data_IF_238799273900
#
_entry.id   IF_238799273900
#
_cell.length_a   1.000
_cell.length_b   1.000
_cell.length_c   1.000
_cell.angle_alpha   90.00
_cell.angle_beta   90.00
_cell.angle_gamma   90.00
#
_symmetry.space_group_name_H-M   'P 1'
#
loop_
_entity.id
_entity.type
_entity.pdbx_description
1 polymer ?
#
# COMPACT_ATOMS: atom_id res chain seq x y z
N UNK A 1 -34.91 49.80 -26.78
CA UNK A 1 -34.90 48.67 -25.81
C UNK A 1 -34.19 47.37 -26.67
N UNK A 2 -33.06 47.39 -26.33
CA UNK A 2 -32.83 45.43 -26.16
C UNK A 2 -31.12 45.81 -26.16
N UNK A 3 -31.01 44.86 -25.27
CA UNK A 3 -29.86 44.96 -24.18
C UNK A 3 -28.92 44.55 -24.71
N UNK A 4 -27.50 44.60 -25.13
CA UNK A 4 -26.87 43.84 -25.92
C UNK A 4 -25.94 43.22 -24.39
N UNK A 5 -26.19 42.52 -23.86
CA UNK A 5 -24.82 41.17 -23.11
C UNK A 5 -23.88 40.95 -23.84
N UNK A 6 -22.80 41.19 -23.69
CA UNK A 6 -21.37 40.58 -23.93
C UNK A 6 -21.52 39.59 -23.15
N UNK A 7 -20.88 38.69 -23.78
CA UNK A 7 -21.03 36.99 -22.43
C UNK A 7 -19.48 37.59 -22.10
N UNK A 8 -18.75 37.37 -21.14
CA UNK A 8 -17.56 37.41 -20.88
C UNK A 8 -17.16 36.01 -20.88
N UNK A 9 -16.29 35.03 -21.63
CA UNK A 9 -16.08 33.40 -21.36
C UNK A 9 -15.09 33.54 -20.73
N UNK A 10 -15.18 33.29 -19.35
CA UNK A 10 -14.18 33.18 -18.43
C UNK A 10 -13.27 31.68 -18.89
N UNK A 11 -12.87 31.41 -19.45
CA UNK A 11 -11.71 30.10 -19.85
C UNK A 11 -10.75 30.14 -18.29
N UNK A 12 -11.32 29.83 -17.21
CA UNK A 12 -10.29 29.17 -15.95
C UNK A 12 -9.46 27.70 -16.65
N UNK A 13 -8.51 27.92 -16.96
CA UNK A 13 -7.43 26.83 -17.26
C UNK A 13 -7.34 25.78 -15.94
N UNK A 14 -7.70 24.96 -15.97
CA UNK A 14 -7.48 24.18 -14.58
C UNK A 14 -6.14 23.67 -15.20
N UNK A 15 -4.64 24.46 -14.11
CA UNK A 15 -3.60 23.61 -13.91
C UNK A 15 -4.03 22.27 -12.93
N UNK A 16 -3.67 21.27 -13.92
CA UNK A 16 -3.32 20.20 -13.58
C UNK A 16 -2.08 19.97 -13.27
N UNK A 17 -1.99 20.22 -12.32
CA UNK A 17 -0.29 19.82 -11.51
C UNK A 17 -0.18 18.53 -11.78
N UNK A 18 0.45 18.25 -12.96
CA UNK A 18 1.25 16.94 -13.12
C UNK A 18 1.82 16.21 -12.23
N UNK A 19 2.06 15.76 -10.77
CA UNK A 19 2.74 15.62 -10.14
C UNK A 19 3.74 14.26 -11.17
N UNK A 20 4.84 14.65 -11.26
CA UNK A 20 6.06 13.63 -12.31
C UNK A 20 6.15 12.19 -11.50
N UNK A 21 5.31 11.29 -11.62
CA UNK A 21 4.74 9.93 -11.19
C UNK A 21 6.62 9.39 -11.61
N UNK A 22 7.18 8.96 -10.71
CA UNK A 22 8.74 8.61 -10.82
C UNK A 22 8.79 7.78 -12.00
N UNK A 23 9.48 7.24 -12.75
CA UNK A 23 9.55 5.95 -13.65
C UNK A 23 9.24 4.95 -12.81
N UNK A 24 8.39 3.81 -13.47
CA UNK A 24 8.26 2.39 -13.25
C UNK A 24 10.02 1.98 -13.14
N UNK A 25 9.68 1.53 -11.82
CA UNK A 25 11.05 0.22 -11.25
C UNK A 25 12.28 1.39 -10.49
N UNK A 26 12.07 2.74 -10.00
CA UNK A 26 12.80 3.29 -8.82
C UNK A 26 12.34 3.04 -7.58
N UNK A 27 12.70 2.38 -7.29
CA UNK A 27 12.50 2.21 -5.33
C UNK A 27 13.23 2.82 -4.68
N UNK A 28 12.57 3.77 -4.01
CA UNK A 28 12.57 4.72 -3.11
C UNK A 28 12.76 3.97 -1.60
N UNK A 29 13.64 3.48 -1.33
CA UNK A 29 13.67 2.96 0.14
C UNK A 29 14.12 4.46 1.21
N UNK A 30 12.97 4.28 2.03
CA UNK A 30 12.77 5.79 2.40
C UNK A 30 13.69 5.09 4.30
N UNK A 31 14.55 5.82 4.45
CA UNK A 31 16.02 5.98 4.88
C UNK A 31 14.94 6.02 6.44
N UNK A 32 16.18 4.39 7.45
CA UNK A 32 15.60 3.87 8.94
C UNK A 32 14.68 5.23 9.53
N UNK A 33 13.65 5.07 10.47
CA UNK A 33 13.31 5.44 11.39
C UNK A 33 14.41 6.01 12.38
N UNK A 34 13.88 7.24 13.28
CA UNK A 34 14.72 7.55 14.16
C UNK A 34 14.86 6.29 15.65
N UNK A 35 16.05 5.78 16.08
CA UNK A 35 16.13 4.86 17.22
C UNK A 35 14.95 4.70 18.36
N UNK A 36 14.45 6.14 18.50
CA UNK A 36 13.20 6.33 19.29
C UNK A 36 12.02 6.71 18.75
N UNK A 37 12.07 6.89 17.47
CA UNK A 37 11.02 6.44 16.82
C UNK A 37 9.88 5.60 16.49
N UNK A 38 8.77 5.31 15.58
CA UNK A 38 8.43 4.42 15.70
C UNK A 38 8.93 3.64 14.30
N UNK A 39 8.35 2.22 14.07
CA UNK A 39 9.10 1.33 13.80
C UNK A 39 8.00 1.15 12.41
N UNK A 40 8.69 0.39 11.48
CA UNK A 40 8.56 0.58 10.08
C UNK A 40 8.48 -1.30 9.63
N UNK A 41 7.43 -1.24 9.41
CA UNK A 41 6.94 -2.34 8.15
C UNK A 41 6.95 -1.99 7.12
N UNK A 42 7.81 -2.88 6.33
CA UNK A 42 7.72 -2.53 4.70
C UNK A 42 6.87 -3.86 3.97
N UNK A 43 6.14 -3.82 3.25
CA UNK A 43 5.74 -5.05 2.39
C UNK A 43 6.21 -4.82 0.98
N UNK A 44 6.12 -6.32 0.47
CA UNK A 44 6.67 -6.11 -1.23
C UNK A 44 5.83 -7.55 -1.68
N UNK A 45 4.85 -7.38 -2.56
CA UNK A 45 4.57 -8.14 -3.54
C UNK A 45 4.92 -8.43 -4.86
N UNK A 46 5.59 -9.60 -4.85
CA UNK A 46 5.97 -10.22 -6.26
C UNK A 46 5.22 -9.75 -7.30
N UNK A 47 5.93 -9.92 -8.31
CA UNK A 47 5.07 -9.60 -9.74
C UNK A 47 4.90 -10.80 -10.83
N UNK A 48 5.21 -12.17 -9.90
CA UNK A 48 5.08 -13.45 -10.66
C UNK A 48 3.50 -14.11 -10.11
N UNK A 49 2.97 -13.57 -9.16
CA UNK A 49 1.47 -14.01 -8.98
C UNK A 49 0.41 -14.59 -10.37
N UNK A 50 -0.07 -15.56 -9.84
CA UNK A 50 -0.81 -16.47 -10.60
C UNK A 50 -2.06 -15.74 -11.04
N UNK A 51 -2.41 -14.50 -10.77
CA UNK A 51 -3.18 -13.40 -10.92
C UNK A 51 -3.05 -11.84 -10.79
N UNK A 52 -3.88 -10.99 -11.18
CA UNK A 52 -3.71 -9.52 -11.14
C UNK A 52 -4.10 -8.60 -10.05
N UNK A 53 -5.18 -9.76 -9.27
CA UNK A 53 -5.38 -9.00 -8.34
C UNK A 53 -4.81 -8.07 -6.80
N UNK A 54 -5.39 -7.56 -6.76
CA UNK A 54 -4.95 -6.73 -5.22
C UNK A 54 -4.76 -7.17 -4.08
N UNK A 55 -3.76 -7.33 -3.33
CA UNK A 55 -3.76 -7.84 -1.88
C UNK A 55 -4.42 -6.67 -1.00
N UNK A 56 -5.24 -7.56 0.25
CA UNK A 56 -4.95 -6.10 1.18
C UNK A 56 -4.14 -6.23 2.08
N UNK A 57 -3.38 -5.72 2.69
CA UNK A 57 -2.37 -5.49 4.02
C UNK A 57 -3.59 -5.33 5.11
N UNK A 58 -3.47 -5.95 6.34
CA UNK A 58 -4.14 -6.07 7.63
C UNK A 58 -3.30 -5.69 8.89
N UNK A 59 -2.92 -4.45 9.14
CA UNK A 59 -3.00 -4.24 10.71
C UNK A 59 -4.26 -4.22 11.76
N UNK A 60 -3.97 -4.99 12.75
CA UNK A 60 -4.94 -5.32 13.91
C UNK A 60 -6.37 -5.03 13.45
N UNK A 61 -6.32 -6.07 11.95
CA UNK A 61 -7.61 -6.28 11.56
C UNK A 61 -8.57 -5.20 10.59
N UNK A 62 -7.71 -3.96 10.68
CA UNK A 62 -8.16 -3.20 9.94
C UNK A 62 -7.13 -3.09 8.38
N UNK A 63 -7.73 -2.41 7.20
CA UNK A 63 -6.85 -2.72 5.83
C UNK A 63 -6.30 -1.34 6.13
N UNK A 64 -4.88 -1.47 6.05
CA UNK A 64 -4.06 -0.37 5.77
C UNK A 64 -3.14 0.18 4.82
N UNK A 65 -3.34 -1.29 3.82
CA UNK A 65 -2.79 -0.60 2.08
C UNK A 65 -3.61 -1.81 1.33
N UNK A 66 -3.56 -1.71 -0.15
CA UNK A 66 -4.07 -1.98 -1.20
C UNK A 66 -2.39 -2.67 -1.61
N UNK A 67 -2.11 -3.46 -2.28
CA UNK A 67 -1.03 -3.84 -3.41
C UNK A 67 -1.32 -4.31 -4.44
N UNK A 68 -1.48 -4.23 -5.53
CA UNK A 68 -1.21 -4.46 -6.99
C UNK A 68 0.01 -5.65 -7.37
N UNK A 69 0.05 -6.21 -8.48
CA UNK A 69 1.56 -7.17 -8.88
C UNK A 69 2.42 -6.31 -8.75
N UNK A 70 3.67 -6.59 -8.16
CA UNK A 70 5.10 -5.84 -7.86
C UNK A 70 4.94 -4.86 -7.31
N UNK A 71 3.97 -4.56 -6.68
CA UNK A 71 4.19 -2.94 -5.39
C UNK A 71 4.59 -3.24 -4.51
N UNK A 72 5.10 -2.00 -3.41
CA UNK A 72 5.63 -2.11 -2.48
C UNK A 72 5.45 -1.22 -1.35
N UNK A 73 4.31 -1.35 -0.04
CA UNK A 73 4.66 -0.13 0.72
C UNK A 73 5.09 -0.16 1.98
N UNK A 74 5.48 0.90 2.88
CA UNK A 74 6.08 1.45 4.13
C UNK A 74 5.23 1.61 5.11
N UNK A 75 4.92 1.06 6.36
CA UNK A 75 4.17 1.79 7.38
C UNK A 75 5.11 2.15 8.44
N UNK A 76 4.79 3.50 9.04
CA UNK A 76 5.45 4.01 10.09
C UNK A 76 4.22 3.72 11.38
N UNK A 77 4.77 2.57 12.33
CA UNK A 77 3.54 1.66 13.66
C UNK A 77 4.46 2.23 14.55
N UNK A 78 3.59 2.13 15.49
CA UNK A 78 3.71 2.37 17.05
C UNK A 78 4.79 0.82 17.45
N UNK A 79 5.72 0.98 18.32
CA UNK A 79 6.02 -0.48 18.39
C UNK A 79 5.38 -0.60 19.50
N UNK A 80 5.09 -1.93 19.80
CA UNK A 80 4.73 -3.04 20.37
C UNK A 80 4.32 -4.75 19.71
N UNK A 81 3.61 -4.87 20.35
CA UNK A 81 2.54 -6.50 19.22
C UNK A 81 1.63 -5.78 18.39
N UNK A 82 1.83 -6.51 17.48
CA UNK A 82 1.04 -6.13 16.04
C UNK A 82 0.36 -7.37 15.48
N UNK A 83 -0.79 -7.16 15.21
CA UNK A 83 -1.62 -8.52 14.53
C UNK A 83 -1.40 -7.60 13.33
N UNK A 84 -0.33 -8.66 12.31
CA UNK A 84 -0.68 -8.65 10.79
C UNK A 84 -1.22 -9.64 9.70
N UNK A 85 -1.99 -9.16 8.91
CA UNK A 85 -2.56 -10.51 8.06
C UNK A 85 -2.55 -9.72 6.29
N UNK A 86 -3.18 -10.81 5.72
CA UNK A 86 -3.24 -10.57 4.31
C UNK A 86 -4.19 -11.21 3.64
N UNK A 87 -4.89 -10.85 2.52
CA UNK A 87 -5.96 -11.53 1.83
C UNK A 87 -5.98 -10.73 0.67
N UNK A 88 -6.23 -11.60 -0.46
CA UNK A 88 -6.77 -11.15 -2.06
C UNK A 88 -7.78 -9.77 -1.54
N UNK A 89 -7.97 -8.62 -2.11
CA UNK A 89 -8.70 -8.49 -1.76
C UNK A 89 -9.86 -8.51 -2.67
N UNK A 90 -11.28 -8.23 -2.09
CA UNK A 90 -12.62 -8.63 -2.49
C UNK A 90 -13.39 -8.11 -3.52
N UNK A 91 -12.27 -6.68 -3.99
CA UNK A 91 -12.77 -5.71 -5.03
C UNK A 91 -13.20 -6.83 -6.59
N UNK A 92 -13.97 -6.02 -7.35
CA UNK A 92 -14.28 -6.73 -8.87
C UNK A 92 -14.32 -8.30 -8.97
N UNK A 93 -13.49 -8.78 -9.98
CA UNK A 93 -14.09 -10.30 -9.59
C UNK A 93 -12.97 -11.21 -8.94
N UNK A 94 -12.05 -10.60 -8.07
CA UNK A 94 -11.31 -11.01 -7.54
C UNK A 94 -11.70 -12.34 -6.65
N UNK A 95 -13.14 -12.21 -5.82
CA UNK A 95 -13.21 -13.21 -5.30
C UNK A 95 -12.49 -13.43 -3.78
N UNK A 96 -11.76 -12.50 -3.28
CA UNK A 96 -10.92 -12.28 -2.00
C UNK A 96 -11.73 -12.29 -0.91
N UNK A 97 -11.59 -13.20 0.41
CA UNK A 97 -11.85 -12.84 1.49
C UNK A 97 -11.10 -12.64 2.76
N UNK A 98 -11.54 -12.15 3.40
CA UNK A 98 -10.24 -11.71 4.28
C UNK A 98 -10.77 -10.81 5.67
N UNK A 99 -9.85 -11.02 6.97
CA UNK A 99 -8.63 -10.82 6.41
C UNK A 99 -8.42 -12.77 6.92
N UNK A 100 -6.81 -12.68 6.03
CA UNK A 100 -6.46 -14.43 6.04
C UNK A 100 -6.21 -14.70 7.55
N UNK A 101 -4.98 -15.52 7.65
CA UNK A 101 -4.56 -15.96 8.69
C UNK A 101 -3.65 -14.55 9.65
N UNK A 102 -3.95 -14.61 10.71
CA UNK A 102 -3.04 -13.16 11.25
C UNK A 102 -1.86 -13.89 11.41
N UNK A 103 -0.42 -13.20 11.60
CA UNK A 103 0.71 -13.46 12.45
C UNK A 103 1.14 -12.43 13.51
N UNK A 104 1.71 -12.57 14.57
CA UNK A 104 1.78 -11.54 15.70
C UNK A 104 3.34 -11.37 15.48
N UNK A 105 3.61 -9.86 15.54
CA UNK A 105 4.95 -9.35 15.33
C UNK A 105 5.03 -8.24 16.37
N UNK A 106 6.30 -8.35 17.15
CA UNK A 106 6.59 -7.36 18.14
C UNK A 106 7.57 -6.34 17.36
N UNK A 107 7.27 -5.72 17.34
CA UNK A 107 8.00 -4.53 16.41
C UNK A 107 8.74 -3.55 17.42
N UNK A 108 10.08 -3.47 17.55
CA UNK A 108 10.28 -2.48 18.11
C UNK A 108 10.53 -0.79 17.93
N UNK A 109 11.40 0.17 18.69
CA UNK A 109 11.33 1.48 18.70
C UNK A 109 12.45 1.49 17.45
N UNK A 110 12.66 2.08 16.35
CA UNK A 110 13.54 2.55 15.00
C UNK A 110 13.40 1.04 14.37
N UNK A 111 12.90 0.29 14.65
CA UNK A 111 12.84 -1.13 14.29
C UNK A 111 12.62 -0.97 12.52
N UNK A 112 13.29 -2.02 11.62
CA UNK A 112 12.60 -1.89 10.02
C UNK A 112 12.62 -3.41 9.67
N UNK A 113 11.64 -4.07 9.75
CA UNK A 113 11.08 -5.02 9.43
C UNK A 113 10.59 -5.61 7.87
N UNK A 114 10.51 -6.25 7.08
CA UNK A 114 10.52 -6.72 5.82
C UNK A 114 9.86 -7.86 5.97
N UNK A 115 8.59 -7.72 4.70
CA UNK A 115 7.65 -9.02 4.59
C UNK A 115 7.58 -8.92 3.11
N UNK A 116 7.58 -10.51 2.35
CA UNK A 116 7.09 -10.31 1.02
C UNK A 116 5.66 -10.83 1.39
N UNK A 117 5.01 -10.66 0.44
CA UNK A 117 3.45 -10.56 0.03
C UNK A 117 3.32 -12.03 -0.84
N UNK A 118 3.33 -12.94 -0.72
CA UNK A 118 3.19 -14.22 -1.54
C UNK A 118 1.73 -14.50 -1.88
N UNK A 119 1.77 -14.62 -3.04
CA UNK A 119 0.42 -15.32 -3.51
C UNK A 119 0.11 -15.94 -4.45
N UNK A 120 -0.63 -17.40 -4.06
CA UNK A 120 -1.16 -18.44 -4.72
C UNK A 120 -2.02 -18.71 -4.88
N UNK A 121 -3.02 -19.72 -5.59
CA UNK A 121 -4.11 -19.72 -6.41
C UNK A 121 -5.14 -19.87 -5.00
N UNK A 122 -5.75 -18.63 -4.37
CA UNK A 122 -6.89 -18.74 -3.44
C UNK A 122 -6.46 -18.17 -2.59
N UNK A 123 -5.53 -18.10 -2.31
CA UNK A 123 -4.69 -17.20 -0.82
C UNK A 123 -3.44 -16.40 -1.04
N UNK A 124 -3.36 -15.82 0.70
CA UNK A 124 -1.88 -14.79 -0.26
C UNK A 124 -1.45 -15.01 1.75
N UNK A 125 -0.45 -14.44 1.73
CA UNK A 125 0.87 -14.99 3.08
C UNK A 125 1.71 -13.96 3.18
N UNK A 126 2.48 -13.70 4.40
CA UNK A 126 3.24 -12.60 4.69
C UNK A 126 4.57 -13.39 5.46
N UNK A 127 5.62 -13.74 4.53
CA UNK A 127 6.55 -14.42 4.75
C UNK A 127 7.52 -13.37 5.07
N UNK A 128 8.33 -13.32 6.41
CA UNK A 128 9.54 -12.37 6.58
C UNK A 128 10.71 -12.47 5.61
N UNK A 129 11.03 -11.22 5.53
CA UNK A 129 12.17 -11.28 4.76
C UNK A 129 13.78 -11.29 5.51
N UNK A 130 14.23 -12.26 5.93
CA UNK A 130 15.68 -12.20 7.08
C UNK A 130 16.52 -11.25 5.88
N UNK A 131 17.11 -10.42 6.79
CA UNK A 131 18.31 -9.42 6.31
C UNK A 131 19.24 -10.11 7.02
#
# INVERSE_FOLDING_TARGET
>A
MLRHSLLALCLVGSLAQAADALPRGVQVVPPNPAPDGPGRLIFSRDNNAPNACDVELYVNRQVVAKLGPGERTSLDLPSGELSLAVAISPAGYCAGHGPGPAQSVLLGSGETRQFAVIVEPGQAFLAPLLN
#
